data_IF_833379969353
#
_entry.id   IF_833379969353
#
_cell.length_a   1.000
_cell.length_b   1.000
_cell.length_c   1.000
_cell.angle_alpha   90.00
_cell.angle_beta   90.00
_cell.angle_gamma   90.00
#
_symmetry.space_group_name_H-M   'P 1'
#
loop_
_entity.id
_entity.type
_entity.pdbx_description
1 polymer ?
#
# COMPACT_ATOMS: atom_id res chain seq x y z
N UNK A 1 -15.45 0.89 -1.71
CA UNK A 1 -15.12 1.83 -0.46
C UNK A 1 -15.17 0.92 0.67
N UNK A 2 -14.23 1.77 1.45
CA UNK A 2 -14.50 0.97 2.84
C UNK A 2 -15.16 1.66 3.99
N UNK A 3 -15.96 1.66 4.69
CA UNK A 3 -16.47 2.32 5.40
C UNK A 3 -16.09 1.93 7.06
N UNK A 4 -15.43 2.97 7.83
CA UNK A 4 -14.76 2.54 9.24
C UNK A 4 -15.80 3.11 10.17
N UNK A 5 -16.28 2.94 11.39
CA UNK A 5 -16.76 3.67 12.46
C UNK A 5 -15.93 2.47 13.20
N UNK A 6 -15.54 2.75 14.91
CA UNK A 6 -15.22 2.38 16.19
C UNK A 6 -14.17 1.33 15.77
N UNK A 7 -13.27 1.76 14.44
CA UNK A 7 -11.88 1.15 14.24
C UNK A 7 -12.44 -0.47 13.55
N UNK A 8 -13.85 -0.43 12.96
CA UNK A 8 -14.36 -1.72 12.34
C UNK A 8 -14.64 -1.63 11.20
N UNK A 9 -14.66 -2.21 9.69
CA UNK A 9 -15.52 -1.91 8.73
C UNK A 9 -17.01 -2.28 9.15
N UNK A 10 -17.65 -1.09 8.70
CA UNK A 10 -19.13 -1.67 8.63
C UNK A 10 -20.03 -1.49 7.36
N UNK A 11 -21.09 -2.12 7.48
CA UNK A 11 -21.65 -2.59 6.55
C UNK A 11 -22.40 -1.67 5.89
N UNK A 12 -23.41 -1.65 4.64
CA UNK A 12 -23.64 -0.38 3.61
C UNK A 12 -24.84 0.27 4.45
N UNK A 13 -25.05 -0.58 4.93
CA UNK A 13 -26.83 0.14 5.68
C UNK A 13 -26.22 0.81 7.20
N UNK A 14 -25.11 1.14 7.67
CA UNK A 14 -24.98 1.86 9.03
C UNK A 14 -24.06 2.71 8.27
N UNK A 15 -23.99 3.56 7.20
CA UNK A 15 -22.85 4.13 6.79
C UNK A 15 -23.11 5.52 6.97
N UNK A 16 -24.43 5.99 7.29
CA UNK A 16 -24.94 7.53 7.64
C UNK A 16 -24.63 7.70 8.95
N UNK A 17 -23.63 6.98 10.05
CA UNK A 17 -23.50 8.13 11.07
C UNK A 17 -22.47 8.58 11.04
N UNK A 18 -22.45 9.97 12.31
CA UNK A 18 -21.64 11.04 12.12
C UNK A 18 -20.07 10.45 12.55
N UNK A 19 -19.65 9.41 12.69
CA UNK A 19 -18.45 9.20 13.02
C UNK A 19 -17.76 7.80 12.13
N UNK A 20 -18.18 7.77 10.75
CA UNK A 20 -18.46 6.67 10.04
C UNK A 20 -17.00 7.81 8.82
N UNK A 21 -15.96 6.67 8.92
CA UNK A 21 -14.52 7.03 7.95
C UNK A 21 -14.96 6.56 6.57
N UNK A 22 -14.71 7.28 5.52
CA UNK A 22 -15.28 6.61 4.00
C UNK A 22 -13.46 7.17 3.41
N UNK A 23 -12.83 5.35 2.85
CA UNK A 23 -11.85 5.12 2.57
C UNK A 23 -11.78 4.52 1.41
N UNK A 24 -10.93 4.54 0.24
CA UNK A 24 -10.54 3.39 -0.54
C UNK A 24 -9.85 2.85 0.22
N UNK A 25 -10.34 0.83 -0.51
CA UNK A 25 -9.71 -0.27 0.24
C UNK A 25 -8.11 -0.36 -0.26
N UNK A 26 -7.57 0.30 -1.30
CA UNK A 26 -6.50 0.61 -2.06
C UNK A 26 -5.80 1.63 -1.45
N UNK A 27 -6.06 2.59 -0.89
CA UNK A 27 -5.73 3.64 -0.06
C UNK A 27 -5.06 3.09 1.35
N UNK A 28 -6.16 1.98 1.63
CA UNK A 28 -5.61 1.92 3.55
C UNK A 28 -4.76 0.82 3.18
N UNK A 29 -4.69 0.03 2.17
CA UNK A 29 -3.51 -1.15 1.90
C UNK A 29 -1.99 -0.45 1.68
N UNK A 30 -2.32 0.70 1.18
CA UNK A 30 -1.01 1.31 0.71
C UNK A 30 -0.26 2.46 1.50
N UNK A 31 -1.17 2.35 2.75
CA UNK A 31 -0.89 3.00 3.92
C UNK A 31 0.42 2.45 5.07
N UNK A 32 1.17 3.20 4.83
CA UNK A 32 2.04 2.36 5.91
C UNK A 32 2.16 1.88 7.25
N UNK A 33 0.96 3.21 7.38
CA UNK A 33 0.92 3.05 9.33
C UNK A 33 -0.20 2.10 9.74
N UNK A 34 -1.26 1.75 8.61
CA UNK A 34 -2.55 0.96 8.79
C UNK A 34 -2.20 -0.10 8.71
N UNK A 35 -2.67 -1.18 9.58
CA UNK A 35 -2.70 -2.47 9.86
C UNK A 35 -4.22 -3.28 10.34
N UNK A 36 -4.07 -4.63 10.63
CA UNK A 36 -5.04 -5.32 11.17
C UNK A 36 -5.02 -5.97 12.31
N UNK A 37 -5.76 -6.04 13.34
CA UNK A 37 -5.73 -6.99 14.41
C UNK A 37 -6.96 -7.81 14.64
N UNK A 38 -6.58 -8.89 13.81
CA UNK A 38 -8.52 -9.57 13.72
C UNK A 38 -9.23 -8.25 12.37
N UNK A 39 -10.23 -8.42 12.95
CA UNK A 39 -11.03 -7.38 12.29
C UNK A 39 -10.73 -5.70 12.53
N UNK A 40 -9.97 -5.72 13.57
CA UNK A 40 -9.72 -3.67 14.03
C UNK A 40 -8.76 -3.72 13.13
N UNK A 41 -8.94 -2.53 12.91
CA UNK A 41 -8.68 -1.12 11.87
C UNK A 41 -7.46 -0.51 13.19
N UNK A 42 -6.11 -0.37 13.03
CA UNK A 42 -4.96 -0.04 13.92
C UNK A 42 -4.79 1.31 13.23
N UNK A 43 -4.55 2.63 13.77
CA UNK A 43 -3.54 3.47 13.03
C UNK A 43 -4.73 4.28 12.54
N UNK A 44 -5.66 4.33 12.03
CA UNK A 44 -6.21 4.85 10.68
C UNK A 44 -5.94 6.30 10.98
N UNK A 45 -6.59 7.06 12.18
CA UNK A 45 -6.56 8.46 12.65
C UNK A 45 -5.49 9.32 12.21
N UNK A 46 -4.22 8.31 12.44
CA UNK A 46 -2.79 8.42 12.66
C UNK A 46 -2.47 8.82 11.11
N UNK A 47 -2.74 8.20 10.04
CA UNK A 47 -2.54 7.92 8.95
C UNK A 47 -3.22 9.06 8.29
N UNK A 48 -4.35 8.93 8.42
CA UNK A 48 -5.18 10.06 7.61
C UNK A 48 -4.56 11.51 7.74
N UNK A 49 -4.36 11.99 9.33
CA UNK A 49 -3.43 12.93 9.52
C UNK A 49 -2.40 13.16 8.97
N UNK A 50 -1.71 11.72 9.26
CA UNK A 50 -0.40 12.48 8.09
C UNK A 50 -0.69 12.27 6.48
N UNK A 51 -1.32 11.50 5.90
CA UNK A 51 -1.50 11.53 4.38
C UNK A 51 -1.93 12.85 4.19
N UNK A 52 -3.05 13.57 4.62
CA UNK A 52 -3.53 15.45 4.57
C UNK A 52 -2.47 15.78 4.58
N UNK A 53 -1.01 15.67 5.35
CA UNK A 53 0.06 17.06 5.21
C UNK A 53 0.65 16.78 3.93
N UNK A 54 0.83 15.05 3.12
CA UNK A 54 1.69 14.94 1.99
C UNK A 54 0.84 15.45 0.98
N UNK A 55 1.77 15.56 0.06
CA UNK A 55 1.82 15.94 -1.40
C UNK A 55 2.04 14.73 -2.35
N UNK A 56 0.96 14.88 -3.51
CA UNK A 56 1.19 13.56 -3.97
C UNK A 56 2.97 14.11 -5.17
N UNK A 57 3.27 13.39 -5.47
CA UNK A 57 5.21 13.21 -6.55
C UNK A 57 4.41 13.74 -7.78
N UNK A 58 3.04 13.09 -8.16
CA UNK A 58 2.39 13.17 -9.81
C UNK A 58 1.83 14.19 -10.06
N UNK A 59 0.56 14.45 -9.33
CA UNK A 59 -0.05 15.72 -9.15
C UNK A 59 0.22 16.88 -8.52
N UNK A 60 0.68 16.90 -7.33
CA UNK A 60 1.03 17.61 -6.22
C UNK A 60 -0.09 17.98 -5.45
N UNK A 61 -1.36 17.49 -5.29
CA UNK A 61 -2.12 17.36 -4.42
C UNK A 61 -2.03 16.75 -3.49
N UNK A 62 -2.55 17.39 -2.05
CA UNK A 62 -2.87 16.33 -0.80
C UNK A 62 -3.15 15.45 -0.45
N UNK A 63 -3.32 14.67 0.36
CA UNK A 63 -3.68 13.10 0.94
C UNK A 63 -3.03 12.05 0.05
N UNK A 64 -1.66 11.50 -0.38
CA UNK A 64 -0.99 10.63 -0.89
C UNK A 64 -0.01 10.22 0.20
N UNK A 65 -0.87 8.99 0.33
CA UNK A 65 -0.41 8.09 1.42
C UNK A 65 0.44 7.12 1.50
N UNK A 66 0.45 6.73 0.09
CA UNK A 66 1.34 5.58 -0.91
C UNK A 66 2.86 6.38 -0.78
N UNK A 67 3.56 5.66 0.19
CA UNK A 67 5.06 5.89 0.43
C UNK A 67 5.90 4.90 -0.71
N UNK A 68 7.57 5.49 -1.34
CA UNK A 68 8.10 5.19 -1.61
C UNK A 68 8.93 3.79 -0.41
N UNK A 69 9.10 2.69 -0.85
CA UNK A 69 9.92 1.59 -0.01
C UNK A 69 10.95 1.52 0.26
N UNK A 70 11.59 2.38 -0.44
CA UNK A 70 12.98 3.11 0.57
C UNK A 70 12.71 4.25 1.58
N UNK A 71 13.02 4.32 2.74
CA UNK A 71 12.75 4.86 4.34
C UNK A 71 12.92 6.16 4.15
N UNK A 72 14.10 6.40 3.61
CA UNK A 72 14.95 8.12 3.53
C UNK A 72 14.12 8.38 2.30
N UNK A 73 13.31 8.12 1.56
CA UNK A 73 12.67 8.98 -0.12
C UNK A 73 11.19 8.99 0.62
N UNK A 74 11.36 10.48 0.46
CA UNK A 74 9.71 11.65 0.89
C UNK A 74 9.35 11.11 -0.36
N UNK A 75 8.95 10.55 -1.56
CA UNK A 75 8.12 10.59 -2.84
C UNK A 75 7.15 9.63 -1.85
N UNK A 76 6.14 10.88 -2.58
CA UNK A 76 4.65 10.14 -1.93
C UNK A 76 3.31 10.01 -2.78
N UNK A 77 2.63 9.17 -3.49
CA UNK A 77 1.34 9.09 -4.14
C UNK A 77 0.18 9.20 -3.94
N UNK A 78 -0.61 9.56 -4.59
CA UNK A 78 -2.02 8.51 -4.52
C UNK A 78 -1.92 7.51 -5.05
N UNK A 79 -2.54 6.28 -4.81
CA UNK A 79 -2.67 5.04 -5.53
C UNK A 79 -2.80 5.16 -6.76
N UNK A 80 -4.18 5.27 -7.50
CA UNK A 80 -3.70 5.66 -9.03
C UNK A 80 -2.76 6.70 -9.74
N UNK A 81 -2.47 7.74 -9.38
CA UNK A 81 -1.59 8.16 -9.57
C UNK A 81 -0.42 7.37 -9.63
N UNK A 82 -0.05 6.59 -8.86
CA UNK A 82 1.49 5.96 -8.90
C UNK A 82 1.34 4.61 -10.29
N UNK A 83 0.10 4.13 -9.82
CA UNK A 83 -0.12 3.08 -11.15
C UNK A 83 0.11 3.87 -12.50
N UNK A 84 -0.56 5.22 -12.69
CA UNK A 84 -0.73 6.18 -13.96
C UNK A 84 1.48 6.63 -13.95
N UNK A 85 2.21 7.03 -12.96
CA UNK A 85 3.30 7.26 -13.01
C UNK A 85 4.55 6.46 -14.17
N UNK A 86 4.74 6.29 -14.76
CA UNK A 86 6.13 5.74 -15.67
C UNK A 86 7.14 5.19 -14.92
N UNK A 87 7.88 4.03 -14.90
CA UNK A 87 8.70 3.98 -13.51
C UNK A 87 8.55 3.67 -12.19
N UNK A 88 7.19 3.64 -11.71
CA UNK A 88 6.88 3.39 -10.77
C UNK A 88 6.90 1.93 -10.87
N UNK A 89 7.55 1.25 -9.43
CA UNK A 89 7.74 0.06 -9.59
C UNK A 89 7.01 -0.77 -8.43
N UNK A 90 6.23 -1.95 -8.74
CA UNK A 90 5.09 -2.87 -7.51
C UNK A 90 5.73 -3.93 -7.16
N UNK A 91 6.05 -4.54 -6.02
CA UNK A 91 6.16 -5.77 -5.59
C UNK A 91 4.75 -6.53 -6.51
N UNK A 92 4.98 -8.28 -6.52
CA UNK A 92 4.29 -9.12 -6.85
C UNK A 92 3.40 -9.32 -6.35
N UNK A 93 3.11 -8.31 -4.95
CA UNK A 93 1.49 -8.48 -4.31
C UNK A 93 0.56 -7.22 -4.47
N UNK A 94 1.77 -6.55 -5.52
CA UNK A 94 0.47 -4.98 -5.16
C UNK A 94 0.92 -4.12 -3.93
N UNK A 95 1.75 -4.73 -3.18
CA UNK A 95 1.66 -3.83 -1.26
C UNK A 95 2.14 -2.69 -1.68
N UNK A 96 3.80 -2.69 -2.34
CA UNK A 96 5.19 -2.14 -1.67
C UNK A 96 5.12 -1.78 -3.29
N UNK A 97 5.94 -0.43 -3.12
CA UNK A 97 6.30 0.37 -4.54
C UNK A 97 7.48 1.03 -3.90
N UNK A 98 8.18 0.83 -5.21
CA UNK A 98 9.34 1.97 -5.35
C UNK A 98 8.72 2.83 -6.46
N UNK A 99 9.25 4.07 -6.61
CA UNK A 99 9.39 5.56 -6.86
C UNK A 99 9.81 5.66 -7.97
N UNK A 100 10.01 6.51 -9.14
CA UNK A 100 10.72 5.93 -10.67
C UNK A 100 12.58 6.33 -10.42
N UNK A 101 12.99 7.60 -9.19
CA UNK A 101 13.94 7.77 -8.60
C UNK A 101 15.11 6.24 -8.13
N UNK A 102 13.78 4.90 -7.98
CA UNK A 102 14.39 3.79 -7.21
C UNK A 102 13.51 2.81 -8.30
N UNK A 103 13.79 3.12 -8.55
CA UNK A 103 13.14 1.96 -10.18
C UNK A 103 14.20 0.58 -10.62
N UNK A 104 15.42 0.64 -10.14
CA UNK A 104 16.33 -0.72 -9.79
C UNK A 104 16.38 -1.37 -8.70
N UNK A 105 15.59 -0.84 -7.87
CA UNK A 105 15.89 -1.32 -6.62
C UNK A 105 15.11 -3.17 -6.70
N UNK A 106 15.43 -4.12 -5.64
CA UNK A 106 14.55 -5.31 -5.65
C UNK A 106 14.32 -5.31 -4.33
N UNK A 107 12.66 -5.70 -4.12
CA UNK A 107 11.75 -5.83 -2.88
C UNK A 107 12.99 -7.48 -2.06
N UNK A 108 13.03 -6.74 -0.79
CA UNK A 108 13.10 -7.95 0.03
C UNK A 108 13.03 -9.71 -0.19
N UNK A 109 11.67 -9.58 -0.62
CA UNK A 109 10.82 -11.07 -0.51
C UNK A 109 11.41 -11.19 -1.71
N UNK A 110 11.36 -10.78 -2.82
CA UNK A 110 11.76 -11.53 -4.62
C UNK A 110 13.14 -12.57 -4.42
N UNK A 111 14.18 -12.08 -3.22
CA UNK A 111 14.98 -13.17 -3.32
C UNK A 111 14.71 -14.95 -3.38
N UNK A 112 13.33 -15.02 -2.94
CA UNK A 112 13.28 -16.56 -1.92
C UNK A 112 12.44 -17.10 -3.71
N UNK A 113 12.00 -16.76 -4.54
CA UNK A 113 11.29 -17.38 -5.54
C UNK A 113 12.32 -17.78 -5.99
N UNK A 114 13.70 -17.21 -6.53
CA UNK A 114 14.59 -18.00 -7.29
C UNK A 114 15.08 -19.47 -6.16
N UNK A 115 14.94 -19.62 -5.31
CA UNK A 115 15.71 -20.67 -4.53
C UNK A 115 14.93 -21.83 -4.36
N UNK A 116 13.49 -21.63 -5.21
CA UNK A 116 12.30 -22.67 -5.36
C UNK A 116 11.93 -23.44 -6.67
N UNK A 117 12.88 -22.67 -7.63
CA UNK A 117 12.77 -23.23 -9.09
C UNK A 117 13.86 -24.14 -9.24
N UNK A 118 15.00 -23.79 -8.43
CA UNK A 118 16.36 -24.61 -8.68
C UNK A 118 16.02 -25.89 -7.75
N UNK A 119 15.24 -26.12 -7.04
CA UNK A 119 15.08 -27.47 -6.56
C UNK A 119 14.10 -28.23 -7.21
N UNK A 120 13.47 -27.97 -8.31
CA UNK A 120 12.30 -28.71 -8.86
C UNK A 120 12.93 -29.51 -10.40
N UNK A 121 14.25 -29.41 -10.35
CA UNK A 121 14.73 -29.67 -11.36
C UNK A 121 15.87 -31.25 -11.60
N UNK A 122 15.65 -32.09 -10.33
CA UNK A 122 16.27 -33.52 -10.62
C UNK A 122 15.70 -34.27 -10.61
N UNK A 123 14.52 -35.03 -10.96
CA UNK A 123 14.35 -36.06 -10.57
C UNK A 123 13.37 -36.14 -11.80
N UNK A 124 14.34 -37.55 -12.62
CA UNK A 124 13.99 -38.77 -13.36
C UNK A 124 15.17 -38.95 -14.45
N UNK A 125 16.29 -39.58 -13.02
CA UNK A 125 17.27 -40.58 -13.65
C UNK A 125 16.71 -42.05 -13.64
N UNK A 126 16.12 -42.93 -13.96
CA UNK A 126 16.39 -44.36 -14.67
C UNK A 126 15.77 -44.57 -16.06
#
# INVERSE_FOLDING_TARGET
MLHIASRKEVKELEVSGPNVVHVHRNCIYGAPQVYYVGETVMNLEKELARSSKLKCSCCGLKGAALGCFVRSCKNTYHVPCAYGTSGCQWDDEGSLMFCPCHSGMKFPHEKTKKRKKLAKGNSLAV
#
